data_IF_745919794391
#
_entry.id   IF_745919794391
#
_cell.length_a   1.000
_cell.length_b   1.000
_cell.length_c   1.000
_cell.angle_alpha   90.00
_cell.angle_beta   90.00
_cell.angle_gamma   90.00
#
_symmetry.space_group_name_H-M   'P 1'
#
loop_
_entity.id
_entity.type
_entity.pdbx_description
1 polymer ?
#
# COMPACT_ATOMS: atom_id res chain seq x y z
N UNK A 1 8.43 7.56 -1.60
CA UNK A 1 6.71 7.96 -1.79
C UNK A 1 6.31 9.18 -1.73
N UNK A 2 6.47 10.10 -3.03
CA UNK A 2 6.44 11.32 -3.13
C UNK A 2 5.81 11.64 -4.42
N UNK A 3 6.43 11.00 -5.31
CA UNK A 3 6.21 11.03 -6.65
C UNK A 3 4.63 10.61 -7.69
N UNK A 4 3.99 9.79 -6.75
CA UNK A 4 2.99 9.75 -7.15
C UNK A 4 1.82 10.48 -6.85
N UNK A 5 1.60 10.54 -5.95
CA UNK A 5 1.04 11.86 -5.15
C UNK A 5 0.26 12.73 -5.48
N UNK A 6 2.08 13.58 -6.06
CA UNK A 6 2.10 14.51 -7.03
C UNK A 6 1.29 14.76 -8.11
N UNK A 7 1.70 13.95 -8.91
CA UNK A 7 0.81 13.16 -10.10
C UNK A 7 -0.82 13.10 -9.99
N UNK A 8 -0.83 12.98 -9.10
CA UNK A 8 -2.89 12.51 -8.71
C UNK A 8 -3.15 14.01 -8.80
N UNK A 9 -2.44 14.93 -7.95
CA UNK A 9 -3.19 16.31 -7.12
C UNK A 9 -2.62 17.49 -8.36
N UNK A 10 -1.43 17.19 -8.97
CA UNK A 10 -1.13 18.03 -10.35
C UNK A 10 -1.55 18.35 -11.08
N UNK A 11 -2.86 18.28 -12.03
CA UNK A 11 -3.08 18.68 -13.05
C UNK A 11 -3.76 20.14 -13.33
N UNK A 12 -4.21 20.60 -12.54
CA UNK A 12 -5.07 22.04 -12.11
C UNK A 12 -3.69 23.12 -12.25
N UNK A 13 -3.25 23.55 -12.75
CA UNK A 13 -2.24 24.54 -13.33
C UNK A 13 -1.58 25.19 -14.78
N UNK A 14 -2.74 25.39 -15.70
CA UNK A 14 -2.38 25.99 -17.07
C UNK A 14 -3.17 27.40 -16.72
N UNK A 15 -2.31 28.33 -17.16
CA UNK A 15 -2.35 29.54 -17.32
C UNK A 15 -2.33 30.71 -15.49
N UNK A 16 -1.92 31.81 -15.17
CA UNK A 16 -1.15 32.76 -16.57
C UNK A 16 0.11 33.36 -15.90
N UNK A 17 0.35 34.01 -17.59
CA UNK A 17 1.73 34.95 -17.53
C UNK A 17 1.40 36.49 -16.65
N UNK A 18 2.59 36.60 -16.23
CA UNK A 18 2.69 38.08 -15.94
C UNK A 18 3.70 38.67 -14.83
N UNK A 19 4.41 39.47 -14.83
CA UNK A 19 5.36 40.59 -14.19
C UNK A 19 5.98 39.97 -12.83
N UNK A 20 7.62 40.07 -13.30
CA UNK A 20 8.64 41.30 -12.16
C UNK A 20 8.07 41.70 -10.94
N UNK A 21 9.33 41.61 -10.29
CA UNK A 21 9.66 42.67 -9.33
C UNK A 21 9.90 42.37 -7.68
N UNK A 22 10.54 41.92 -6.91
CA UNK A 22 11.28 42.40 -5.79
C UNK A 22 10.09 42.41 -4.71
N UNK A 23 10.14 41.47 -4.00
CA UNK A 23 9.66 41.75 -2.27
C UNK A 23 10.47 40.42 -1.62
N UNK A 24 10.70 40.55 -0.28
CA UNK A 24 11.03 40.50 0.88
C UNK A 24 11.02 38.83 1.25
N UNK A 25 11.52 37.91 1.01
CA UNK A 25 11.22 36.64 1.34
C UNK A 25 10.39 36.43 2.94
N UNK A 26 8.77 36.71 2.45
CA UNK A 26 7.84 36.29 2.87
C UNK A 26 8.13 34.64 3.22
N UNK A 27 7.99 34.48 5.13
CA UNK A 27 7.85 33.09 5.23
C UNK A 27 6.45 32.51 4.33
N UNK A 28 6.47 32.13 3.23
CA UNK A 28 5.30 31.57 2.35
C UNK A 28 4.46 30.50 3.57
N UNK A 29 3.37 30.74 3.24
CA UNK A 29 2.50 29.97 4.11
C UNK A 29 3.00 28.75 3.79
N UNK A 30 3.59 27.99 5.22
CA UNK A 30 3.78 26.41 5.73
C UNK A 30 2.58 25.59 5.19
N UNK A 31 2.35 25.31 3.85
CA UNK A 31 1.43 24.83 3.47
C UNK A 31 1.76 23.46 3.51
N UNK A 32 1.84 22.95 5.10
CA UNK A 32 1.22 21.81 5.72
C UNK A 32 -0.15 21.26 4.53
N UNK A 33 0.99 20.45 3.56
CA UNK A 33 0.03 20.08 2.52
C UNK A 33 -0.80 19.26 3.34
N UNK A 34 -2.18 19.23 4.09
CA UNK A 34 -3.25 18.44 4.53
C UNK A 34 -2.85 17.12 4.16
N UNK A 35 -2.27 16.02 5.34
CA UNK A 35 -2.18 14.83 5.53
C UNK A 35 -2.92 13.96 5.15
N UNK A 36 -3.11 13.78 3.68
CA UNK A 36 -4.49 13.04 3.35
C UNK A 36 -5.41 11.59 4.39
N UNK A 37 -6.19 11.74 4.71
CA UNK A 37 -6.88 10.97 6.12
C UNK A 37 -6.45 9.35 5.53
N UNK A 38 -6.11 8.28 6.27
CA UNK A 38 -5.92 7.29 6.53
C UNK A 38 -6.64 6.53 4.97
N UNK A 39 -8.25 6.44 5.49
CA UNK A 39 -9.35 6.33 4.85
C UNK A 39 -9.17 7.01 3.56
N UNK A 40 -8.74 7.82 3.15
CA UNK A 40 -8.52 8.55 1.37
C UNK A 40 -7.41 8.08 0.90
N UNK A 41 -6.79 7.53 1.76
CA UNK A 41 -4.86 7.16 1.11
C UNK A 41 -5.00 5.64 0.95
N UNK A 42 -6.12 5.20 2.05
CA UNK A 42 -6.12 3.74 1.42
C UNK A 42 -6.70 3.05 0.09
N UNK A 43 -7.94 3.77 -0.33
CA UNK A 43 -8.84 4.28 -1.45
C UNK A 43 -7.61 4.58 -2.50
N UNK A 44 -6.91 5.36 -2.32
CA UNK A 44 -6.26 6.00 -3.36
C UNK A 44 -5.18 5.09 -3.47
N UNK A 45 -4.53 4.42 -2.84
CA UNK A 45 -3.56 3.12 -2.73
C UNK A 45 -4.26 2.17 -3.78
N UNK A 46 -5.49 1.28 -3.13
CA UNK A 46 -5.79 0.41 -3.60
C UNK A 46 -6.55 0.42 -4.96
N UNK A 47 -6.89 1.32 -5.49
CA UNK A 47 -7.08 1.83 -7.22
C UNK A 47 -5.76 2.00 -7.93
N UNK A 48 -4.44 2.55 -7.31
CA UNK A 48 -3.69 2.00 -7.96
C UNK A 48 -2.90 0.81 -7.95
N UNK A 49 -2.99 -0.02 -6.59
CA UNK A 49 -2.68 -1.05 -7.02
C UNK A 49 -3.76 -1.93 -7.96
N UNK A 50 -4.86 -1.91 -8.05
CA UNK A 50 -5.40 -2.76 -9.28
C UNK A 50 -5.71 -1.79 -10.35
N UNK A 51 -5.29 -0.91 -10.60
CA UNK A 51 -4.89 -0.51 -12.14
C UNK A 51 -4.19 -1.34 -12.87
N UNK A 52 -4.16 -1.76 -13.79
CA UNK A 52 -3.30 -2.53 -14.65
C UNK A 52 -2.57 -2.01 -15.27
N UNK A 53 -2.76 -0.89 -15.78
CA UNK A 53 -2.19 0.47 -16.67
C UNK A 53 -1.49 0.88 -16.15
N UNK A 54 -1.14 0.81 -14.76
CA UNK A 54 -0.82 1.41 -13.81
C UNK A 54 1.25 0.94 -13.89
N UNK A 55 2.24 1.77 -13.69
CA UNK A 55 3.76 0.81 -14.08
C UNK A 55 3.82 -0.15 -12.91
N UNK A 56 4.47 -0.87 -12.79
CA UNK A 56 4.58 -2.11 -12.09
C UNK A 56 5.13 -1.41 -10.80
N UNK A 57 6.42 -0.59 -10.83
CA UNK A 57 7.21 0.22 -9.53
C UNK A 57 6.00 0.65 -8.45
N UNK A 58 5.07 1.69 -9.56
CA UNK A 58 3.77 2.50 -9.08
C UNK A 58 2.98 1.26 -8.01
N UNK A 59 2.68 0.29 -8.24
CA UNK A 59 1.84 -0.74 -7.49
C UNK A 59 2.61 -1.20 -6.52
N UNK A 60 3.98 -1.99 -6.83
CA UNK A 60 4.89 -2.22 -5.69
C UNK A 60 4.68 -1.28 -4.80
N UNK A 61 5.15 -0.01 -4.71
CA UNK A 61 4.80 1.38 -4.09
C UNK A 61 3.87 1.09 -3.13
N UNK A 62 2.58 1.09 -3.81
CA UNK A 62 1.52 1.20 -3.65
C UNK A 62 0.68 -0.18 -2.55
N UNK A 63 1.27 -1.16 -2.98
CA UNK A 63 1.24 -2.95 -2.48
C UNK A 63 1.85 -2.61 -1.01
N UNK A 64 3.17 -1.84 -1.05
CA UNK A 64 4.07 -1.47 0.25
C UNK A 64 3.16 -0.60 0.98
N UNK A 65 3.11 0.85 0.57
CA UNK A 65 2.66 1.41 1.21
C UNK A 65 0.94 0.92 1.81
N UNK A 66 0.49 0.12 1.43
CA UNK A 66 -0.49 -0.41 2.22
C UNK A 66 -0.62 -1.45 3.78
N UNK A 67 1.19 -1.54 3.72
CA UNK A 67 1.00 -2.05 5.06
C UNK A 67 1.10 -1.58 6.50
N UNK A 68 0.94 -0.11 6.14
CA UNK A 68 0.65 0.62 7.54
C UNK A 68 -0.65 1.71 7.63
N UNK A 69 -1.59 0.63 6.31
CA UNK A 69 -3.47 1.18 6.81
C UNK A 69 -3.84 0.06 6.61
N UNK A 70 -4.86 -0.06 7.19
CA UNK A 70 -5.79 -1.13 7.90
C UNK A 70 -7.43 -0.94 7.57
N UNK A 71 -7.94 -1.96 7.32
CA UNK A 71 -9.45 -2.13 7.33
C UNK A 71 -9.73 -2.96 6.06
N UNK A 72 -10.99 -3.86 5.76
CA UNK A 72 -11.19 -4.47 5.14
C UNK A 72 -11.19 -4.18 3.50
N UNK A 73 -11.31 -3.31 3.14
CA UNK A 73 -10.85 -3.08 1.62
C UNK A 73 -8.99 -2.93 1.16
N UNK A 74 -8.44 -2.43 2.28
CA UNK A 74 -6.91 -2.97 2.25
C UNK A 74 -6.75 -4.16 1.72
N UNK A 75 -7.31 -5.10 3.11
CA UNK A 75 -7.38 -6.59 3.23
C UNK A 75 -7.19 -7.00 1.92
N UNK A 76 -8.73 -7.13 1.79
CA UNK A 76 -9.45 -7.65 0.38
C UNK A 76 -8.66 -7.18 -0.91
N UNK A 77 -7.96 -6.13 -1.16
CA UNK A 77 -7.51 -5.34 -2.57
C UNK A 77 -5.71 -6.36 -2.33
N UNK A 78 -5.37 -6.40 -1.47
CA UNK A 78 -4.07 -7.46 -1.06
C UNK A 78 -4.40 -8.89 -1.49
N UNK A 79 -5.50 -9.31 -0.76
CA UNK A 79 -5.81 -10.74 -1.67
C UNK A 79 -6.23 -10.73 -3.28
N UNK A 80 -7.05 -10.34 -3.46
CA UNK A 80 -7.36 -10.03 -4.74
C UNK A 80 -5.55 -10.18 -6.00
N UNK A 81 -4.87 -9.00 -5.10
CA UNK A 81 -3.62 -8.92 -5.84
C UNK A 81 -2.47 -10.27 -5.50
N UNK A 82 -2.53 -10.56 -4.68
CA UNK A 82 -1.84 -12.11 -4.14
C UNK A 82 -2.36 -13.12 -5.29
N UNK A 83 -3.56 -13.61 -5.49
CA UNK A 83 -4.39 -14.34 -6.36
C UNK A 83 -4.39 -14.11 -7.94
N UNK A 84 -4.41 -12.83 -8.21
CA UNK A 84 -3.78 -12.25 -9.71
C UNK A 84 -2.76 -12.32 -10.01
N UNK A 85 -2.07 -12.31 -8.78
CA UNK A 85 -0.30 -12.95 -9.07
C UNK A 85 -0.42 -14.54 -8.74
N UNK A 86 -1.07 -15.11 -8.90
CA UNK A 86 -0.87 -16.29 -8.87
C UNK A 86 0.52 -17.56 -7.33
N UNK A 87 -0.02 -16.30 -6.44
CA UNK A 87 0.99 -16.30 -5.74
C UNK A 87 2.75 -16.30 -5.34
N UNK A 88 3.12 -16.12 -6.65
CA UNK A 88 4.44 -16.51 -7.36
C UNK A 88 5.14 -15.38 -7.69
N UNK A 89 4.11 -13.98 -7.92
CA UNK A 89 4.72 -12.98 -8.70
C UNK A 89 5.19 -11.63 -7.60
N UNK A 90 6.25 -11.45 -8.28
CA UNK A 90 6.90 -10.28 -6.91
C UNK A 90 5.65 -9.37 -6.83
N UNK A 91 4.95 -8.69 -7.06
CA UNK A 91 3.63 -7.76 -6.93
C UNK A 91 2.62 -8.77 -5.36
N UNK A 92 2.52 -10.22 -6.15
CA UNK A 92 2.13 -10.99 -4.90
C UNK A 92 3.24 -11.25 -3.65
N UNK A 93 4.15 -11.71 -3.91
CA UNK A 93 4.77 -11.74 -2.82
C UNK A 93 4.64 -10.35 -1.76
N UNK A 94 5.06 -8.78 -2.64
CA UNK A 94 5.12 -7.53 -1.76
C UNK A 94 3.80 -7.24 -1.05
N UNK A 95 2.53 -7.73 -1.66
CA UNK A 95 0.90 -7.76 -1.43
C UNK A 95 0.95 -9.15 0.06
N UNK A 96 1.50 -10.03 -0.28
CA UNK A 96 1.82 -11.34 1.03
C UNK A 96 2.32 -10.41 1.95
N UNK A 97 3.50 -9.70 1.65
CA UNK A 97 4.22 -9.50 3.29
C UNK A 97 3.72 -7.85 3.69
N UNK A 98 3.13 -6.91 2.86
CA UNK A 98 1.80 -6.08 3.54
C UNK A 98 0.86 -6.52 4.13
N UNK A 99 0.37 -7.62 3.99
CA UNK A 99 -0.86 -8.43 4.64
C UNK A 99 -0.89 -9.20 5.68
N UNK A 100 0.43 -9.25 5.71
CA UNK A 100 1.17 -10.37 7.23
C UNK A 100 1.88 -9.35 7.89
N UNK A 101 2.22 -8.17 7.81
CA UNK A 101 2.65 -6.94 8.47
C UNK A 101 0.97 -6.34 9.37
N UNK A 102 0.20 -6.21 8.21
CA UNK A 102 -1.31 -5.67 8.94
C UNK A 102 -2.17 -6.94 9.80
N UNK A 103 -2.02 -8.19 9.73
CA UNK A 103 -2.26 -9.23 10.21
C UNK A 103 -1.89 -9.56 11.40
N UNK A 104 -0.59 -9.46 11.84
CA UNK A 104 0.78 -9.11 12.70
C UNK A 104 0.19 -7.47 14.04
N UNK A 105 -0.04 -6.99 13.32
CA UNK A 105 -0.37 -5.55 14.26
C UNK A 105 -1.85 -5.80 14.56
N UNK A 106 -2.87 -6.38 13.84
CA UNK A 106 -4.18 -6.19 14.05
C UNK A 106 -4.40 -7.52 14.98
N UNK A 107 -3.90 -8.25 15.24
CA UNK A 107 -3.63 -9.65 15.54
C UNK A 107 -5.33 -10.32 15.51
N UNK A 108 -5.01 -10.24 13.83
CA UNK A 108 -6.39 -11.53 13.66
C UNK A 108 -5.52 -11.59 11.80
N UNK A 109 -6.40 -12.97 11.07
CA UNK A 109 -5.87 -13.17 9.85
C UNK A 109 -7.12 -14.08 9.52
N UNK A 110 -7.69 -13.73 8.30
CA UNK A 110 -8.36 -14.68 7.64
C UNK A 110 -7.99 -16.38 7.37
N UNK A 111 -8.59 -17.23 7.75
CA UNK A 111 -8.21 -18.41 8.18
C UNK A 111 -8.32 -19.40 6.75
N UNK A 112 -9.42 -18.77 5.85
CA UNK A 112 -9.87 -19.35 4.53
C UNK A 112 -8.31 -18.88 3.70
N UNK A 113 -8.51 -17.66 3.59
CA UNK A 113 -7.60 -17.55 2.68
C UNK A 113 -5.66 -17.81 3.46
N UNK A 114 -6.08 -17.67 4.68
CA UNK A 114 -4.08 -18.39 5.41
C UNK A 114 -4.43 -19.95 4.31
N UNK A 115 -5.48 -20.70 4.05
CA UNK A 115 -5.32 -21.95 4.12
C UNK A 115 -5.06 -22.02 2.58
N UNK A 116 -5.39 -21.00 1.80
CA UNK A 116 -5.32 -20.77 0.05
C UNK A 116 -4.09 -20.64 -0.01
N UNK A 117 -2.74 -19.94 0.91
CA UNK A 117 -1.77 -20.03 0.60
C UNK A 117 -0.88 -20.55 -0.13
N UNK A 118 0.21 -20.62 -0.74
CA UNK A 118 0.81 -21.37 -1.63
C UNK A 118 2.36 -20.68 -2.01
N UNK A 119 3.04 -21.43 -2.51
CA UNK A 119 4.64 -20.99 -3.04
C UNK A 119 5.00 -19.72 -2.23
N UNK A 120 5.76 -18.63 -2.69
CA UNK A 120 6.18 -17.32 -2.70
C UNK A 120 5.56 -16.73 -1.20
N UNK A 121 4.51 -16.58 -1.63
CA UNK A 121 3.27 -15.43 -1.07
C UNK A 121 3.23 -16.15 0.32
N UNK A 122 3.09 -17.56 0.87
CA UNK A 122 3.01 -18.28 1.90
C UNK A 122 4.68 -18.04 2.57
N UNK A 123 5.60 -18.51 1.80
CA UNK A 123 6.91 -17.82 2.68
C UNK A 123 6.73 -16.45 3.41
N UNK A 124 6.61 -15.63 2.46
CA UNK A 124 6.32 -14.50 2.89
C UNK A 124 5.18 -14.11 4.49
N UNK A 125 4.61 -14.33 4.76
CA UNK A 125 2.74 -14.68 5.18
C UNK A 125 4.04 -15.72 6.68
N UNK A 126 4.49 -16.78 6.58
CA UNK A 126 4.65 -17.31 7.68
C UNK A 126 5.56 -16.73 8.04
N UNK A 127 6.65 -16.43 7.30
CA UNK A 127 7.82 -15.79 8.11
C UNK A 127 7.99 -14.57 8.62
N UNK A 128 7.06 -13.77 8.20
CA UNK A 128 6.61 -12.47 8.99
C UNK A 128 5.46 -12.91 10.28
N UNK A 129 4.22 -13.78 10.09
CA UNK A 129 3.97 -13.76 11.44
C UNK A 129 4.48 -14.72 12.04
N UNK A 130 5.14 -15.96 11.96
CA UNK A 130 6.28 -16.49 12.37
C UNK A 130 7.70 -15.49 13.28
N UNK A 131 7.73 -14.23 13.06
CA UNK A 131 8.88 -13.48 13.44
C UNK A 131 7.90 -12.31 14.60
N UNK A 132 6.67 -12.05 13.99
CA UNK A 132 6.13 -11.06 14.36
C UNK A 132 4.92 -11.67 15.33
N UNK A 133 4.12 -12.36 14.99
CA UNK A 133 2.86 -12.79 15.60
C UNK A 133 2.64 -14.77 15.55
N UNK A 134 3.61 -14.98 15.94
CA UNK A 134 3.22 -16.61 16.29
C UNK A 134 2.35 -17.58 16.14
N UNK A 135 1.29 -16.61 17.56
CA UNK A 135 0.42 -17.31 17.85
C UNK A 135 -0.77 -16.78 16.99
N UNK A 136 -0.91 -16.55 15.73
CA UNK A 136 -1.75 -16.57 14.87
C UNK A 136 -1.23 -17.65 13.52
N UNK A 137 -0.38 -18.58 13.59
CA UNK A 137 -0.04 -19.45 13.09
C UNK A 137 -0.73 -20.65 13.17
N UNK A 138 -0.96 -21.48 12.12
CA UNK A 138 -1.69 -22.57 12.53
C UNK A 138 -0.76 -23.40 13.34
N UNK A 139 -1.29 -24.49 14.41
CA UNK A 139 -0.61 -25.54 15.40
C UNK A 139 0.47 -26.59 14.03
N UNK A 140 1.75 -26.09 14.18
CA UNK A 140 2.77 -27.31 13.32
C UNK A 140 2.98 -26.36 11.90
N UNK A 141 3.23 -24.75 12.17
CA UNK A 141 3.37 -24.47 11.27
C UNK A 141 5.02 -23.59 10.44
N UNK A 142 5.77 -24.80 11.42
CA UNK A 142 7.07 -24.53 11.45
C UNK A 142 8.06 -25.39 10.47
#
# INVERSE_FOLDING_TARGET
MRGWLARLFGKEQRRSAGEDSAAIPSPGPVWLDPEIPDEERAVLLVRLLEDSTAREDEREDAASSLEYLCGPIVEAALIRAIRAGDFHSDLAQLCAESLAGIWAREGHVDPAFLAELRSLAKEEVFGILGARAPHLLPRGAH
#
